data_IF_403230181818
#
_entry.id   IF_403230181818
#
_cell.length_a   1.000
_cell.length_b   1.000
_cell.length_c   1.000
_cell.angle_alpha   90.00
_cell.angle_beta   90.00
_cell.angle_gamma   90.00
#
_symmetry.space_group_name_H-M   'P 1'
#
loop_
_entity.id
_entity.type
_entity.pdbx_description
1 polymer ?
#
# COMPACT_ATOMS: atom_id res chain seq x y z
N UNK A 1 56.35 -20.55 -26.03
CA UNK A 1 55.53 -21.07 -26.92
C UNK A 1 54.27 -20.99 -27.70
N UNK A 2 53.93 -19.94 -28.28
CA UNK A 2 52.51 -19.09 -28.51
C UNK A 2 51.98 -20.81 -29.27
N UNK A 3 50.58 -21.00 -28.37
CA UNK A 3 50.11 -22.36 -28.84
C UNK A 3 49.04 -21.51 -29.80
N UNK A 4 49.09 -22.33 -30.97
CA UNK A 4 48.47 -22.70 -32.26
C UNK A 4 46.94 -22.31 -32.40
N UNK A 5 46.18 -21.40 -32.81
CA UNK A 5 45.08 -20.97 -32.77
C UNK A 5 44.51 -21.23 -34.33
N UNK A 6 42.96 -21.54 -34.21
CA UNK A 6 42.69 -22.06 -35.44
C UNK A 6 43.10 -23.09 -36.48
N UNK A 7 42.81 -23.84 -35.85
CA UNK A 7 43.46 -25.24 -36.47
C UNK A 7 42.65 -26.21 -37.01
N UNK A 8 41.07 -26.47 -36.97
CA UNK A 8 39.75 -26.93 -37.14
C UNK A 8 39.52 -25.88 -38.42
N UNK A 9 39.15 -26.68 -39.75
CA UNK A 9 38.65 -25.94 -40.50
C UNK A 9 36.99 -26.30 -40.75
N UNK A 10 36.36 -25.62 -41.04
CA UNK A 10 34.73 -26.03 -41.13
C UNK A 10 34.45 -27.12 -41.67
N UNK A 11 35.42 -27.79 -43.18
CA UNK A 11 34.71 -28.85 -43.45
C UNK A 11 35.19 -29.90 -42.65
N UNK A 12 36.32 -29.81 -41.30
CA UNK A 12 37.04 -30.67 -40.43
C UNK A 12 35.25 -30.72 -39.74
N UNK A 13 35.02 -29.92 -39.07
CA UNK A 13 34.07 -29.98 -37.92
C UNK A 13 32.24 -30.34 -38.53
N UNK A 14 31.95 -30.84 -40.10
CA UNK A 14 31.25 -31.26 -40.24
C UNK A 14 31.41 -32.78 -40.70
N UNK A 15 33.13 -33.30 -40.28
CA UNK A 15 33.30 -34.66 -40.74
C UNK A 15 34.09 -35.27 -39.56
N UNK A 16 34.39 -34.43 -38.62
CA UNK A 16 34.85 -34.69 -37.26
C UNK A 16 34.58 -36.41 -37.20
N UNK A 17 35.81 -37.31 -36.49
CA UNK A 17 35.38 -38.52 -35.95
C UNK A 17 35.53 -38.02 -34.29
N UNK A 18 34.55 -39.18 -34.15
CA UNK A 18 33.91 -39.19 -32.62
C UNK A 18 35.65 -38.97 -32.30
N UNK A 19 35.38 -38.01 -30.72
CA UNK A 19 36.53 -37.86 -29.94
C UNK A 19 36.61 -35.88 -29.36
N UNK A 20 37.60 -35.88 -28.93
CA UNK A 20 37.61 -34.76 -28.30
C UNK A 20 39.14 -33.67 -29.47
N UNK A 21 38.61 -32.51 -30.37
CA UNK A 21 39.21 -32.51 -31.16
C UNK A 21 39.69 -30.44 -30.41
N UNK A 22 40.83 -30.43 -30.86
CA UNK A 22 41.14 -28.90 -30.09
C UNK A 22 41.92 -28.27 -31.39
N UNK A 23 40.48 -27.05 -30.79
CA UNK A 23 41.04 -25.67 -32.23
C UNK A 23 42.09 -24.66 -31.80
N UNK A 24 42.52 -25.07 -30.55
CA UNK A 24 43.60 -24.17 -29.94
C UNK A 24 42.93 -23.34 -29.40
N UNK A 25 43.63 -22.29 -28.48
CA UNK A 25 43.44 -21.63 -27.22
C UNK A 25 42.51 -22.11 -26.27
N UNK A 26 42.50 -23.20 -25.94
CA UNK A 26 41.72 -23.59 -25.04
C UNK A 26 40.37 -24.43 -25.80
N UNK A 27 39.75 -23.84 -27.08
CA UNK A 27 38.46 -24.11 -27.66
C UNK A 27 39.01 -25.54 -28.18
N UNK A 28 37.60 -26.19 -28.20
CA UNK A 28 37.41 -27.77 -28.28
C UNK A 28 36.25 -28.22 -28.97
N UNK A 29 35.99 -28.91 -30.12
CA UNK A 29 35.29 -29.77 -30.53
C UNK A 29 34.92 -30.93 -29.82
N UNK A 30 33.83 -31.34 -29.29
CA UNK A 30 33.84 -32.57 -28.98
C UNK A 30 32.52 -33.10 -29.48
N UNK A 31 32.60 -34.22 -30.54
CA UNK A 31 32.05 -35.35 -31.40
C UNK A 31 31.57 -36.24 -30.48
N UNK A 32 30.50 -36.37 -30.18
CA UNK A 32 29.77 -37.79 -29.44
C UNK A 32 29.68 -39.14 -30.18
N UNK A 33 29.34 -40.13 -29.88
CA UNK A 33 29.21 -41.60 -30.74
C UNK A 33 27.56 -41.59 -31.15
N UNK A 34 26.73 -40.73 -30.39
CA UNK A 34 25.86 -40.62 -30.46
C UNK A 34 25.01 -39.85 -31.67
N UNK A 35 26.22 -39.32 -32.48
CA UNK A 35 26.03 -38.19 -33.56
C UNK A 35 25.95 -36.85 -32.85
N UNK A 36 25.90 -36.44 -31.78
CA UNK A 36 25.64 -35.17 -31.36
C UNK A 36 27.49 -34.46 -31.02
N UNK A 37 27.20 -32.95 -31.91
CA UNK A 37 28.19 -32.33 -31.63
C UNK A 37 28.28 -30.92 -30.97
N UNK A 38 29.65 -30.78 -29.62
CA UNK A 38 29.08 -29.45 -28.84
C UNK A 38 30.85 -28.94 -29.03
N UNK A 39 30.92 -27.44 -28.55
CA UNK A 39 31.80 -26.94 -28.40
C UNK A 39 31.80 -26.21 -27.04
N UNK A 40 33.09 -27.04 -27.04
CA UNK A 40 33.83 -26.08 -24.91
C UNK A 40 34.79 -25.44 -25.13
N UNK A 41 34.96 -24.92 -23.63
CA UNK A 41 35.99 -24.22 -23.73
C UNK A 41 36.78 -24.63 -22.37
N UNK A 42 37.92 -24.40 -22.18
CA UNK A 42 38.98 -24.83 -21.59
C UNK A 42 39.87 -23.39 -21.32
N UNK A 43 39.71 -23.36 -20.09
CA UNK A 43 40.48 -21.82 -19.11
C UNK A 43 40.65 -22.30 -18.12
N UNK A 44 41.94 -21.69 -17.70
CA UNK A 44 42.53 -21.91 -16.21
C UNK A 44 42.27 -20.73 -15.41
N UNK A 45 41.60 -20.63 -14.09
CA UNK A 45 40.97 -19.44 -13.60
C UNK A 45 41.73 -19.77 -11.89
N UNK A 46 42.32 -19.18 -11.46
CA UNK A 46 43.04 -19.21 -9.90
C UNK A 46 43.65 -20.48 -9.74
N UNK A 47 44.15 -20.61 -11.01
CA UNK A 47 45.27 -22.15 -10.77
C UNK A 47 44.33 -23.31 -11.14
N UNK A 48 43.01 -22.95 -11.19
CA UNK A 48 42.07 -24.50 -11.46
C UNK A 48 41.82 -24.57 -12.61
N UNK A 49 41.73 -25.68 -13.60
CA UNK A 49 40.94 -26.03 -14.41
C UNK A 49 39.69 -25.84 -14.86
N UNK A 50 39.23 -25.00 -15.70
CA UNK A 50 37.42 -25.23 -15.82
C UNK A 50 37.15 -25.73 -17.51
N UNK A 51 36.23 -26.15 -17.65
CA UNK A 51 35.31 -26.64 -18.59
C UNK A 51 34.12 -25.77 -18.88
N UNK A 52 34.13 -24.67 -19.77
CA UNK A 52 32.40 -24.20 -20.16
C UNK A 52 32.08 -24.61 -21.12
N UNK A 53 30.54 -25.47 -21.39
CA UNK A 53 30.46 -25.57 -22.31
C UNK A 53 29.92 -24.33 -23.55
N UNK A 54 30.20 -24.01 -24.64
CA UNK A 54 29.77 -22.42 -25.76
C UNK A 54 28.53 -23.17 -26.51
N UNK A 55 28.36 -24.19 -26.77
CA UNK A 55 26.74 -24.60 -27.37
C UNK A 55 27.33 -26.05 -28.35
N UNK A 56 26.21 -25.93 -29.05
CA UNK A 56 26.13 -27.19 -30.22
C UNK A 56 26.36 -26.72 -31.37
N UNK A 57 27.04 -27.82 -32.27
CA UNK A 57 27.49 -27.15 -33.49
C UNK A 57 26.71 -26.74 -34.95
N UNK A 58 25.72 -27.28 -34.61
CA UNK A 58 24.64 -26.99 -35.30
C UNK A 58 23.45 -25.55 -35.03
N UNK A 59 24.21 -24.91 -33.72
CA UNK A 59 23.81 -23.65 -33.54
C UNK A 59 24.36 -22.76 -33.16
N UNK A 60 25.66 -22.74 -33.16
CA UNK A 60 27.18 -22.20 -33.25
C UNK A 60 28.58 -22.16 -34.04
N UNK A 61 27.92 -22.17 -35.11
CA UNK A 61 29.00 -22.59 -36.24
C UNK A 61 30.69 -22.19 -35.36
N UNK A 62 31.51 -22.48 -36.31
CA UNK A 62 33.08 -22.56 -36.01
C UNK A 62 33.64 -21.02 -35.64
N UNK A 63 33.45 -19.72 -36.44
CA UNK A 63 33.80 -18.59 -36.39
C UNK A 63 32.79 -17.55 -35.03
N UNK A 64 31.59 -18.25 -34.80
CA UNK A 64 31.04 -17.73 -33.49
C UNK A 64 31.46 -18.22 -32.48
N UNK A 65 31.87 -19.90 -32.45
CA UNK A 65 32.73 -20.45 -31.23
C UNK A 65 33.88 -20.13 -30.97
N UNK A 66 34.71 -19.36 -31.55
CA UNK A 66 35.78 -18.63 -31.97
C UNK A 66 35.67 -17.41 -31.26
N UNK A 67 35.05 -16.91 -31.02
CA UNK A 67 34.07 -15.14 -30.70
C UNK A 67 33.80 -15.47 -29.29
N UNK A 68 33.20 -16.54 -29.35
CA UNK A 68 32.84 -16.87 -27.51
C UNK A 68 33.62 -17.22 -26.90
N UNK A 69 34.98 -18.09 -27.66
CA UNK A 69 35.66 -18.59 -26.54
C UNK A 69 36.77 -17.38 -26.25
N UNK A 70 37.05 -16.44 -27.21
CA UNK A 70 37.93 -14.89 -26.69
C UNK A 70 37.29 -13.87 -25.99
N UNK A 71 36.23 -13.65 -26.11
CA UNK A 71 35.42 -13.33 -24.80
C UNK A 71 34.84 -13.76 -23.76
N UNK A 72 34.83 -15.41 -23.50
CA UNK A 72 35.22 -15.60 -22.25
C UNK A 72 36.87 -16.22 -21.94
N UNK A 73 37.60 -15.79 -22.90
CA UNK A 73 39.24 -16.14 -22.59
C UNK A 73 39.51 -14.68 -21.71
N UNK A 74 39.09 -13.80 -22.54
CA UNK A 74 39.05 -12.38 -21.82
C UNK A 74 38.77 -11.99 -20.48
N UNK A 75 37.43 -12.45 -19.93
CA UNK A 75 37.09 -12.18 -18.81
C UNK A 75 38.10 -13.50 -17.89
N UNK A 76 38.50 -14.62 -17.78
CA UNK A 76 39.44 -15.58 -17.51
C UNK A 76 41.11 -14.76 -17.21
N UNK A 77 41.51 -13.92 -18.05
CA UNK A 77 42.46 -13.19 -18.11
C UNK A 77 42.43 -11.76 -17.30
N UNK A 78 40.74 -11.47 -16.83
CA UNK A 78 41.03 -10.59 -15.90
C UNK A 78 40.69 -10.88 -14.62
N UNK A 79 41.08 -12.47 -14.61
CA UNK A 79 41.06 -13.24 -12.80
C UNK A 79 39.48 -13.58 -12.75
N UNK A 80 38.70 -13.22 -13.48
CA UNK A 80 37.34 -13.59 -13.15
C UNK A 80 36.79 -15.21 -13.81
N UNK A 81 35.81 -15.93 -13.13
CA UNK A 81 35.58 -17.43 -13.43
C UNK A 81 34.20 -16.83 -14.59
N UNK A 82 34.65 -17.56 -15.80
CA UNK A 82 33.83 -16.88 -16.69
C UNK A 82 32.55 -18.25 -16.66
N UNK A 83 32.36 -19.28 -15.67
CA UNK A 83 31.21 -19.96 -15.57
C UNK A 83 30.66 -18.81 -14.75
N UNK A 84 30.96 -18.12 -13.68
CA UNK A 84 30.36 -17.69 -12.84
C UNK A 84 29.56 -16.29 -13.24
N UNK A 85 30.52 -15.70 -14.39
CA UNK A 85 29.99 -14.61 -15.14
C UNK A 85 28.93 -14.83 -16.31
N UNK A 86 28.93 -15.92 -16.45
CA UNK A 86 27.65 -16.25 -17.49
C UNK A 86 26.44 -16.48 -16.29
N UNK A 87 26.42 -17.29 -15.44
CA UNK A 87 25.56 -17.65 -14.71
C UNK A 87 24.91 -16.63 -13.83
N UNK A 88 25.67 -15.03 -13.74
CA UNK A 88 25.49 -14.11 -13.63
C UNK A 88 24.89 -13.00 -14.30
N UNK A 89 25.49 -13.27 -15.52
CA UNK A 89 24.72 -12.61 -16.59
C UNK A 89 22.95 -13.30 -16.86
N UNK A 90 23.20 -14.90 -16.98
CA UNK A 90 22.15 -14.99 -17.32
C UNK A 90 20.64 -15.05 -15.77
N UNK A 91 21.33 -15.02 -14.73
CA UNK A 91 20.71 -14.41 -13.39
C UNK A 91 19.95 -13.23 -13.98
N UNK A 92 20.76 -12.00 -14.21
CA UNK A 92 20.68 -10.77 -14.72
C UNK A 92 19.16 -10.64 -15.57
N UNK A 93 19.76 -11.81 -16.96
CA UNK A 93 18.49 -11.44 -17.76
C UNK A 93 17.32 -11.90 -16.81
N UNK A 94 17.38 -13.15 -16.35
CA UNK A 94 15.87 -13.80 -15.78
C UNK A 94 15.30 -12.31 -14.90
N UNK A 95 15.68 -12.00 -14.29
CA UNK A 95 15.27 -10.80 -13.11
C UNK A 95 15.02 -9.80 -14.04
N UNK A 96 15.13 -9.63 -15.11
CA UNK A 96 14.41 -8.13 -15.90
C UNK A 96 13.42 -8.55 -16.36
N UNK A 97 12.86 -10.21 -16.53
CA UNK A 97 11.27 -10.68 -16.68
C UNK A 97 10.55 -10.04 -16.00
N UNK A 98 10.53 -9.75 -14.60
CA UNK A 98 9.45 -10.10 -13.56
C UNK A 98 8.80 -8.44 -14.01
N UNK A 99 7.31 -8.94 -13.98
CA UNK A 99 6.65 -8.19 -14.17
C UNK A 99 6.05 -7.05 -13.28
N UNK A 100 5.64 -5.72 -13.12
CA UNK A 100 5.08 -4.79 -12.18
C UNK A 100 3.73 -5.78 -11.55
N UNK A 101 2.60 -6.29 -12.29
CA UNK A 101 1.93 -6.86 -11.36
C UNK A 101 2.19 -7.84 -10.58
N UNK A 102 3.12 -8.96 -10.73
CA UNK A 102 3.65 -9.58 -10.15
C UNK A 102 4.89 -9.66 -8.64
N UNK A 103 5.50 -8.39 -9.32
CA UNK A 103 6.25 -7.41 -8.04
C UNK A 103 5.54 -6.98 -7.04
N UNK A 104 4.46 -6.29 -7.84
CA UNK A 104 3.28 -5.33 -6.72
C UNK A 104 2.18 -5.96 -5.83
N UNK A 105 2.14 -7.65 -6.08
CA UNK A 105 1.24 -8.35 -5.34
C UNK A 105 2.18 -8.76 -4.19
N UNK A 106 3.44 -9.16 -4.71
CA UNK A 106 3.94 -9.99 -3.34
C UNK A 106 4.57 -8.50 -2.59
N UNK A 107 5.24 -7.71 -3.26
CA UNK A 107 5.28 -6.55 -2.51
C UNK A 107 3.55 -6.20 -1.23
N UNK A 108 2.22 -6.67 -2.04
CA UNK A 108 1.38 -6.40 -1.30
C UNK A 108 1.08 -7.45 -0.19
N UNK A 109 1.21 -8.58 -0.63
CA UNK A 109 1.54 -9.85 0.71
C UNK A 109 2.54 -9.74 1.54
N UNK A 110 3.55 -8.93 1.44
CA UNK A 110 4.59 -8.94 2.26
C UNK A 110 4.31 -7.69 3.39
N UNK A 111 3.59 -6.38 2.82
CA UNK A 111 2.50 -6.20 3.43
C UNK A 111 1.48 -6.04 4.31
N UNK A 112 0.69 -7.36 4.09
CA UNK A 112 -0.05 -7.53 4.56
C UNK A 112 -0.44 -7.69 6.13
N UNK A 113 0.43 -8.18 6.82
CA UNK A 113 0.51 -8.06 8.30
C UNK A 113 0.49 -7.15 9.02
N UNK A 114 0.83 -5.81 7.97
CA UNK A 114 1.33 -4.19 8.89
C UNK A 114 0.19 -3.69 8.58
N UNK A 115 -0.99 -4.08 7.67
CA UNK A 115 -2.43 -3.21 7.36
C UNK A 115 -3.46 -3.87 7.90
N UNK A 116 -4.12 -2.33 8.33
CA UNK A 116 -5.47 -3.05 8.75
C UNK A 116 -6.68 -3.91 7.97
N UNK A 117 -6.78 -5.02 8.34
CA UNK A 117 -7.66 -5.55 7.61
C UNK A 117 -7.45 -6.13 6.35
N UNK A 118 -5.97 -6.64 6.36
CA UNK A 118 -5.07 -7.27 5.81
C UNK A 118 -5.13 -6.33 3.96
N UNK A 119 -5.00 -5.11 4.31
CA UNK A 119 -5.16 -4.01 3.14
C UNK A 119 -6.37 -4.14 3.01
N UNK A 120 -7.58 -4.64 2.86
CA UNK A 120 -8.90 -4.48 2.57
C UNK A 120 -9.48 -3.37 2.99
N UNK A 121 -9.66 -3.02 4.13
CA UNK A 121 -10.57 -2.16 5.10
C UNK A 121 -9.62 -0.65 4.27
N UNK A 122 -8.52 -0.77 3.82
CA UNK A 122 -7.97 0.85 3.64
C UNK A 122 -8.08 1.04 1.74
N UNK A 123 -8.46 -0.29 0.95
CA UNK A 123 -7.83 -0.48 -0.32
C UNK A 123 -6.83 -0.09 -0.85
N UNK A 124 -5.54 -0.68 -0.16
CA UNK A 124 -4.50 -0.61 -0.47
C UNK A 124 -3.72 -0.84 -1.73
N UNK A 125 -4.36 -1.78 -2.55
CA UNK A 125 -4.17 -2.58 -3.69
C UNK A 125 -4.96 -1.74 -4.68
N UNK A 126 -6.00 -1.02 -4.44
CA UNK A 126 -6.98 -0.80 -5.53
C UNK A 126 -6.42 0.89 -6.18
N UNK A 127 -6.00 1.44 -5.97
CA UNK A 127 -5.57 2.61 -6.69
C UNK A 127 -4.03 2.00 -7.60
N UNK A 128 -2.96 1.04 -7.46
CA UNK A 128 -2.48 0.42 -8.46
C UNK A 128 -3.51 -0.31 -9.50
N UNK A 129 -4.10 -1.64 -8.94
CA UNK A 129 -5.34 -2.20 -9.71
C UNK A 129 -5.91 -1.15 -10.79
N UNK A 130 -6.52 -0.22 -10.92
CA UNK A 130 -7.31 0.60 -11.39
C UNK A 130 -6.81 1.85 -12.09
N UNK A 131 -5.85 1.82 -11.85
CA UNK A 131 -4.99 3.03 -12.39
C UNK A 131 -3.03 3.14 -12.64
N UNK A 132 -2.71 2.01 -12.54
CA UNK A 132 -1.71 1.73 -12.76
C UNK A 132 -1.52 -0.03 -13.54
N UNK A 133 -1.57 -0.56 -13.23
CA UNK A 133 -1.66 -2.13 -13.47
C UNK A 133 -2.31 -2.32 -15.04
N UNK A 134 -3.57 -1.56 -14.90
CA UNK A 134 -3.87 -1.60 -16.64
C UNK A 134 -3.15 -1.51 -17.73
N UNK A 135 -2.27 -0.78 -17.58
CA UNK A 135 -1.34 -0.08 -18.49
C UNK A 135 0.26 -0.94 -18.55
N UNK A 136 0.54 -0.36 -17.03
CA UNK A 136 1.98 -0.83 -16.91
C UNK A 136 2.23 -2.51 -16.16
N UNK A 137 1.10 -2.95 -16.04
CA UNK A 137 1.43 -4.55 -15.27
C UNK A 137 2.29 -5.60 -15.74
N UNK A 138 1.90 -5.54 -17.28
CA UNK A 138 2.74 -6.58 -17.90
C UNK A 138 4.26 -5.94 -18.57
N UNK A 139 4.19 -4.42 -18.27
CA UNK A 139 5.79 -4.29 -18.19
C UNK A 139 6.75 -4.55 -17.59
N UNK A 140 7.64 -5.26 -17.45
CA UNK A 140 8.71 -5.79 -16.53
C UNK A 140 9.41 -4.36 -15.59
N UNK A 141 9.06 -4.85 -14.39
CA UNK A 141 9.35 -3.43 -13.57
C UNK A 141 10.71 -3.05 -13.86
N UNK A 142 11.94 -3.65 -14.92
CA UNK A 142 12.88 -2.76 -14.56
C UNK A 142 13.22 -2.08 -16.01
N UNK A 143 11.97 -1.56 -16.83
CA UNK A 143 12.18 -1.16 -17.91
C UNK A 143 10.92 0.04 -17.70
N UNK A 144 10.11 0.11 -16.06
CA UNK A 144 9.67 1.15 -16.04
C UNK A 144 10.29 2.31 -15.72
N UNK A 145 9.91 3.34 -16.94
CA UNK A 145 10.89 4.86 -16.78
C UNK A 145 9.72 5.51 -15.94
N UNK A 146 9.85 6.69 -15.69
CA UNK A 146 9.28 8.04 -15.40
C UNK A 146 8.29 8.55 -16.98
N UNK A 147 8.20 8.12 -18.01
CA UNK A 147 7.33 9.02 -19.28
C UNK A 147 5.94 7.42 -19.04
N UNK A 148 6.76 6.02 -18.68
CA UNK A 148 5.29 5.15 -18.58
C UNK A 148 4.36 5.78 -17.14
N UNK A 149 5.42 6.08 -16.39
CA UNK A 149 4.27 6.53 -15.24
C UNK A 149 3.69 7.80 -15.33
N UNK A 150 4.59 9.04 -16.23
CA UNK A 150 3.41 9.83 -16.54
C UNK A 150 2.36 9.56 -17.36
N UNK A 151 2.89 8.75 -18.29
CA UNK A 151 1.36 8.43 -18.97
C UNK A 151 0.28 7.30 -18.47
N UNK A 152 0.36 6.47 -17.47
CA UNK A 152 -0.15 5.72 -17.10
C UNK A 152 -1.25 6.72 -15.06
N UNK A 153 -0.77 7.80 -15.26
CA UNK A 153 -0.96 8.69 -14.26
C UNK A 153 -1.74 10.21 -13.86
N UNK A 154 -0.83 10.77 -15.57
CA UNK A 154 -1.39 12.05 -16.38
C UNK A 154 -2.84 12.43 -16.47
N UNK A 155 -3.89 11.30 -16.80
CA UNK A 155 -5.31 11.56 -17.27
C UNK A 155 -5.79 11.87 -15.54
N UNK A 156 -5.26 11.12 -14.59
CA UNK A 156 -6.25 11.44 -13.38
C UNK A 156 -5.49 12.35 -12.37
N UNK A 157 -4.50 12.93 -12.92
CA UNK A 157 -2.88 13.81 -11.81
C UNK A 157 -4.00 15.15 -11.21
N UNK A 158 -4.46 15.46 -12.09
CA UNK A 158 -5.46 16.87 -11.86
C UNK A 158 -6.78 16.49 -11.28
N UNK A 159 -7.45 15.64 -11.94
CA UNK A 159 -9.04 16.00 -12.11
C UNK A 159 -8.94 14.71 -10.95
N UNK A 160 -8.05 13.54 -10.34
CA UNK A 160 -8.81 13.24 -8.99
C UNK A 160 -7.23 12.88 -8.49
N UNK A 161 -6.66 13.86 -7.84
CA UNK A 161 -5.53 14.03 -7.26
C UNK A 161 -5.16 13.53 -6.27
N UNK A 162 -6.38 13.26 -5.11
CA UNK A 162 -5.98 11.93 -4.08
C UNK A 162 -5.47 11.05 -4.15
N UNK A 163 -6.53 10.20 -5.74
CA UNK A 163 -6.20 8.42 -5.67
C UNK A 163 -4.51 8.80 -6.41
N UNK A 164 -4.03 9.70 -7.47
CA UNK A 164 -2.99 10.00 -8.10
C UNK A 164 -1.89 9.87 -6.81
N UNK A 165 -2.17 10.81 -5.98
CA UNK A 165 -1.09 10.84 -5.39
C UNK A 165 -0.73 9.18 -4.58
N UNK A 166 -2.01 8.27 -4.09
CA UNK A 166 -1.90 7.08 -3.78
C UNK A 166 -1.30 6.38 -4.70
N UNK A 167 -1.67 6.62 -5.92
CA UNK A 167 -1.22 5.04 -7.05
C UNK A 167 0.23 5.53 -7.08
N UNK A 168 0.56 6.92 -7.03
CA UNK A 168 2.60 7.04 -7.20
C UNK A 168 3.19 6.40 -5.96
N UNK A 169 2.66 6.83 -4.81
CA UNK A 169 3.09 6.47 -3.53
C UNK A 169 3.29 4.98 -3.28
N UNK A 170 2.05 4.50 -3.65
CA UNK A 170 2.30 2.91 -3.64
C UNK A 170 2.88 2.00 -4.82
N UNK A 171 3.30 2.77 -6.09
CA UNK A 171 3.93 2.11 -7.05
C UNK A 171 5.57 2.29 -6.51
N UNK A 172 5.37 4.03 -5.89
CA UNK A 172 6.73 3.99 -5.36
C UNK A 172 7.45 2.57 -4.65
N UNK A 173 6.45 2.42 -3.64
CA UNK A 173 6.91 1.43 -3.01
C UNK A 173 6.94 -0.12 -3.37
N UNK A 174 6.32 -0.51 -4.56
CA UNK A 174 7.09 -1.80 -5.18
C UNK A 174 7.89 -1.58 -6.05
N UNK A 175 8.12 -0.36 -6.13
CA UNK A 175 9.71 -0.04 -6.96
C UNK A 175 10.83 -0.33 -5.80
N UNK A 176 10.64 0.10 -4.32
CA UNK A 176 11.87 0.02 -3.94
C UNK A 176 11.51 -1.60 -3.11
N UNK A 177 10.47 -2.24 -3.05
CA UNK A 177 10.10 -3.87 -3.29
C UNK A 177 10.85 -4.64 -4.32
N UNK A 178 11.08 -4.01 -5.26
CA UNK A 178 11.88 -5.07 -6.61
C UNK A 178 13.19 -4.40 -6.40
N UNK A 179 13.72 -3.56 -5.97
CA UNK A 179 15.33 -3.22 -5.46
C UNK A 179 15.38 -4.10 -4.13
N UNK A 180 14.87 -4.08 -2.97
CA UNK A 180 14.64 -5.18 -2.30
C UNK A 180 14.79 -6.63 -2.47
N UNK A 181 14.61 -6.83 -3.88
CA UNK A 181 14.38 -8.40 -4.88
C UNK A 181 15.92 -8.48 -5.41
N UNK A 182 16.57 -7.24 -5.37
CA UNK A 182 17.79 -7.08 -6.20
C UNK A 182 17.41 -7.39 -7.56
N UNK A 183 16.27 -6.55 -8.02
CA UNK A 183 15.74 -5.81 -9.57
C UNK A 183 16.81 -4.64 -10.05
N UNK A 184 17.13 -4.57 -11.26
CA UNK A 184 17.42 -3.57 -12.06
C UNK A 184 16.36 -2.80 -12.55
N UNK A 185 15.78 -1.64 -11.11
CA UNK A 185 14.98 -0.87 -11.14
C UNK A 185 15.29 0.90 -10.79
N UNK A 186 14.85 1.76 -12.03
CA UNK A 186 15.04 2.93 -11.67
C UNK A 186 14.74 3.56 -10.38
N UNK A 187 14.91 3.88 -9.42
CA UNK A 187 14.66 4.16 -8.18
C UNK A 187 14.37 5.98 -8.05
N UNK A 188 14.88 6.32 -9.06
CA UNK A 188 14.37 7.72 -9.53
C UNK A 188 13.12 8.46 -10.31
N UNK A 189 12.55 7.29 -11.08
CA UNK A 189 11.83 7.20 -11.92
C UNK A 189 10.09 7.66 -11.33
N UNK A 190 10.29 7.72 -9.89
CA UNK A 190 8.97 8.36 -8.99
C UNK A 190 9.07 9.99 -9.16
N UNK A 191 10.70 10.24 -8.95
CA UNK A 191 10.84 11.65 -8.68
C UNK A 191 10.69 12.12 -9.91
N UNK A 192 11.33 11.90 -10.84
CA UNK A 192 10.90 12.30 -12.40
C UNK A 192 10.06 12.49 -13.01
N UNK A 193 9.51 11.31 -12.76
CA UNK A 193 7.72 11.27 -13.43
C UNK A 193 7.21 12.74 -12.00
N UNK A 194 7.04 12.86 -11.22
CA UNK A 194 6.59 14.16 -10.41
C UNK A 194 6.87 15.35 -11.48
N UNK A 195 8.04 15.44 -11.65
CA UNK A 195 8.59 16.53 -12.18
C UNK A 195 8.35 17.01 -13.44
N UNK A 196 7.95 15.81 -14.12
CA UNK A 196 7.01 15.98 -15.61
C UNK A 196 5.57 16.06 -15.52
N UNK A 197 4.72 15.53 -14.52
CA UNK A 197 3.40 15.76 -14.04
C UNK A 197 2.93 17.25 -13.04
N UNK A 198 4.48 18.00 -12.65
CA UNK A 198 3.66 18.99 -11.92
C UNK A 198 3.15 19.11 -11.06
N UNK A 199 2.65 20.43 -10.16
CA UNK A 199 2.31 20.71 -9.68
C UNK A 199 0.70 20.29 -9.64
N UNK A 200 -0.24 19.26 -8.17
CA UNK A 200 -1.58 18.97 -8.57
C UNK A 200 -2.21 20.15 -8.84
N UNK A 201 -3.20 20.65 -9.36
CA UNK A 201 -3.99 21.89 -9.47
C UNK A 201 -5.35 21.22 -8.56
N UNK A 202 -4.77 20.93 -7.49
CA UNK A 202 -6.18 20.37 -6.56
C UNK A 202 -6.30 21.52 -5.37
N UNK A 203 -7.37 22.08 -5.00
CA UNK A 203 -7.94 22.49 -3.83
C UNK A 203 -8.46 21.36 -3.32
N UNK A 204 -8.15 21.01 -1.96
CA UNK A 204 -8.53 20.37 -1.16
C UNK A 204 -9.70 20.86 -0.40
N UNK A 205 -10.85 20.02 -0.87
CA UNK A 205 -12.38 20.51 -0.95
C UNK A 205 -12.62 19.93 0.72
N UNK A 206 -12.66 20.58 1.80
CA UNK A 206 -12.74 20.30 3.40
C UNK A 206 -14.14 19.73 3.01
N UNK A 207 -14.81 18.55 4.20
CA UNK A 207 -15.76 18.00 4.13
C UNK A 207 -17.04 19.19 4.69
N UNK A 208 -17.87 18.98 3.86
CA UNK A 208 -18.78 20.36 4.31
C UNK A 208 -19.12 19.87 5.73
N UNK A 209 -19.42 20.70 6.46
CA UNK A 209 -19.86 20.43 7.96
C UNK A 209 -21.21 21.41 8.31
N UNK A 210 -22.48 21.22 8.74
CA UNK A 210 -23.25 22.23 9.84
C UNK A 210 -22.45 23.47 10.37
N UNK A 211 -22.80 24.08 10.37
CA UNK A 211 -22.06 25.50 11.62
C UNK A 211 -22.69 25.05 13.19
N UNK A 212 -21.88 25.31 14.18
CA UNK A 212 -22.39 24.40 15.28
C UNK A 212 -23.82 24.77 16.07
N UNK A 213 -23.94 26.04 15.75
CA UNK A 213 -25.38 27.24 15.97
C UNK A 213 -26.79 26.66 15.36
N UNK A 214 -26.25 25.69 14.09
CA UNK A 214 -27.32 24.98 13.53
C UNK A 214 -27.34 23.63 14.22
N UNK A 215 -26.53 23.03 14.48
CA UNK A 215 -26.92 21.44 15.08
C UNK A 215 -28.10 21.20 16.01
N UNK A 216 -28.14 21.86 17.07
CA UNK A 216 -29.49 21.70 17.71
C UNK A 216 -30.80 21.47 17.31
N UNK A 217 -31.15 22.47 15.96
CA UNK A 217 -31.97 22.39 15.09
C UNK A 217 -32.23 21.34 14.29
N UNK A 218 -31.12 20.82 13.86
CA UNK A 218 -30.94 19.80 12.95
C UNK A 218 -31.00 18.03 13.95
N UNK A 219 -30.35 18.03 15.16
CA UNK A 219 -30.50 17.48 15.93
C UNK A 219 -32.13 16.80 16.48
N UNK A 220 -32.78 17.96 17.01
CA UNK A 220 -34.58 17.77 17.17
C UNK A 220 -34.90 17.48 16.22
N UNK A 221 -34.46 17.70 14.84
CA UNK A 221 -35.23 17.25 13.31
C UNK A 221 -35.24 15.73 13.68
N UNK A 222 -34.47 14.80 14.42
CA UNK A 222 -34.04 13.47 13.96
C UNK A 222 -35.25 12.38 14.67
N UNK A 223 -36.04 12.76 14.11
CA UNK A 223 -37.47 11.91 14.67
C UNK A 223 -37.86 11.57 13.56
N UNK A 224 -38.72 10.62 13.38
CA UNK A 224 -39.48 9.70 14.80
C UNK A 224 -38.02 8.87 14.94
N UNK A 225 -37.52 8.15 16.41
CA UNK A 225 -36.56 7.02 16.69
C UNK A 225 -36.60 5.65 15.87
N UNK A 226 -35.80 5.88 14.63
CA UNK A 226 -35.26 4.97 13.79
C UNK A 226 -34.18 4.74 14.49
N UNK A 227 -33.44 3.30 13.60
CA UNK A 227 -32.17 3.41 14.27
C UNK A 227 -31.32 4.25 13.29
N UNK A 228 -31.47 4.90 12.22
CA UNK A 228 -30.86 5.34 11.78
C UNK A 228 -30.20 7.05 12.33
N UNK A 229 -31.80 7.61 12.86
CA UNK A 229 -31.71 8.75 13.75
C UNK A 229 -30.91 8.60 14.86
N UNK A 230 -31.41 7.75 15.62
CA UNK A 230 -30.90 6.93 16.95
C UNK A 230 -29.61 6.93 16.58
N UNK A 231 -28.49 6.29 15.37
CA UNK A 231 -27.06 6.27 15.11
C UNK A 231 -26.59 7.88 14.94
N UNK A 232 -27.28 8.48 14.21
CA UNK A 232 -26.80 9.82 13.79
C UNK A 232 -27.03 10.87 15.30
N UNK A 233 -27.86 10.55 16.20
CA UNK A 233 -27.86 11.28 17.52
C UNK A 233 -26.65 11.06 18.47
N UNK A 234 -26.48 9.67 18.46
CA UNK A 234 -25.40 9.18 19.15
C UNK A 234 -24.13 9.44 18.64
N UNK A 235 -23.70 9.81 17.37
CA UNK A 235 -22.55 10.36 16.78
C UNK A 235 -22.24 11.75 17.07
N UNK A 236 -23.32 12.65 17.02
CA UNK A 236 -23.35 14.09 16.92
C UNK A 236 -22.92 14.19 18.53
N UNK A 237 -23.18 13.42 19.41
CA UNK A 237 -23.20 13.50 21.32
C UNK A 237 -21.86 12.86 21.49
N UNK A 238 -21.28 11.57 20.89
CA UNK A 238 -19.97 10.91 21.41
C UNK A 238 -18.77 11.84 20.08
N UNK A 239 -19.04 12.76 19.50
CA UNK A 239 -18.14 12.90 17.80
C UNK A 239 -17.03 12.22 17.65
N UNK A 240 -16.30 11.73 18.86
CA UNK A 240 -14.83 11.15 18.70
C UNK A 240 -14.37 10.22 17.83
N UNK A 241 -15.84 9.25 17.63
CA UNK A 241 -15.60 7.51 17.55
C UNK A 241 -15.52 7.35 15.71
N UNK A 242 -16.00 8.65 15.10
CA UNK A 242 -16.63 8.58 13.71
C UNK A 242 -17.76 7.45 13.89
N UNK A 243 -17.96 7.64 11.93
CA UNK A 243 -19.11 6.67 11.74
C UNK A 243 -18.98 4.95 11.79
N UNK A 244 -17.81 4.70 11.34
CA UNK A 244 -17.18 2.72 11.63
C UNK A 244 -17.43 2.91 12.88
N UNK A 245 -16.62 3.29 14.08
CA UNK A 245 -16.73 2.73 15.83
C UNK A 245 -18.50 2.55 15.89
N UNK A 246 -18.93 3.66 15.72
CA UNK A 246 -20.15 3.90 16.21
C UNK A 246 -21.30 3.14 15.99
N UNK A 247 -21.17 2.35 13.97
CA UNK A 247 -21.62 1.36 13.74
C UNK A 247 -21.56 -0.18 14.35
N UNK A 248 -20.26 0.14 14.85
CA UNK A 248 -20.06 -1.50 15.14
C UNK A 248 -19.72 -1.19 17.12
N UNK A 249 -20.77 -0.55 17.49
CA UNK A 249 -21.05 -0.25 19.03
C UNK A 249 -21.61 -1.86 19.40
N UNK A 250 -21.20 -2.36 20.11
CA UNK A 250 -21.67 -3.37 20.94
C UNK A 250 -22.11 -3.60 22.55
N UNK A 251 -23.20 -3.73 23.01
CA UNK A 251 -23.43 -3.43 24.48
C UNK A 251 -22.52 -3.97 25.22
N UNK A 252 -21.34 -4.87 24.95
CA UNK A 252 -20.30 -5.09 25.95
C UNK A 252 -19.60 -4.09 26.45
N UNK A 253 -19.31 -2.94 25.42
CA UNK A 253 -18.16 -1.86 25.33
C UNK A 253 -18.63 -1.00 26.28
N UNK A 254 -19.95 -1.00 26.66
CA UNK A 254 -20.53 0.67 27.50
C UNK A 254 -20.32 -0.45 28.71
N UNK A 255 -19.82 0.13 29.81
CA UNK A 255 -19.36 0.10 31.46
C UNK A 255 -20.17 1.88 32.28
N UNK A 256 -20.88 1.50 32.90
CA UNK A 256 -22.02 2.70 33.52
C UNK A 256 -21.63 3.89 32.10
N UNK A 257 -21.52 4.89 32.35
CA UNK A 257 -21.37 5.98 31.90
C UNK A 257 -19.99 5.94 30.63
N UNK A 258 -19.21 5.41 30.59
CA UNK A 258 -18.29 5.10 29.56
C UNK A 258 -18.33 3.43 28.53
N UNK A 259 -18.39 4.54 27.21
CA UNK A 259 -17.84 3.78 26.03
C UNK A 259 -16.71 3.26 25.64
N UNK A 260 -16.26 2.18 25.83
CA UNK A 260 -14.75 1.54 25.65
C UNK A 260 -14.64 1.23 24.01
N UNK A 261 -14.21 1.97 23.32
CA UNK A 261 -14.03 1.37 21.99
C UNK A 261 -13.12 0.95 21.60
N UNK A 262 -12.56 -0.75 21.25
CA UNK A 262 -11.58 -1.59 21.32
C UNK A 262 -10.43 -0.63 19.82
N UNK A 263 -9.04 -0.35 20.13
CA UNK A 263 -8.12 -0.09 19.45
C UNK A 263 -8.15 -0.63 17.66
N UNK A 264 -8.53 -2.02 17.54
CA UNK A 264 -8.48 -2.25 16.43
C UNK A 264 -9.84 -1.74 15.49
N UNK A 265 -10.98 -1.06 16.00
CA UNK A 265 -12.32 -0.24 15.32
C UNK A 265 -11.85 1.19 15.48
N UNK A 266 -10.32 2.02 15.56
CA UNK A 266 -10.06 3.22 15.50
C UNK A 266 -9.51 3.39 14.52
N UNK A 267 -9.09 4.43 13.97
CA UNK A 267 -8.40 4.87 12.56
C UNK A 267 -7.11 4.58 12.89
N UNK A 268 -6.04 3.56 12.56
CA UNK A 268 -4.71 3.53 12.44
C UNK A 268 -3.96 2.37 12.04
N UNK A 269 -2.79 2.18 12.15
CA UNK A 269 -2.29 0.72 11.83
C UNK A 269 -2.83 -0.17 13.17
N UNK A 270 -2.50 -1.59 12.68
CA UNK A 270 -3.17 -2.82 13.10
C UNK A 270 -3.20 -2.91 14.86
N UNK A 271 -2.32 -2.86 15.28
CA UNK A 271 -1.20 -3.12 16.16
C UNK A 271 -0.81 -1.90 17.43
N UNK A 272 -1.24 -0.47 16.90
CA UNK A 272 -0.75 0.59 16.93
C UNK A 272 -1.46 1.86 18.24
N UNK A 273 -2.36 0.93 18.62
CA UNK A 273 -3.71 2.06 19.61
C UNK A 273 -4.04 1.70 20.37
N UNK A 274 -4.19 2.18 21.64
CA UNK A 274 -5.05 1.98 22.68
C UNK A 274 -6.72 1.98 23.12
N UNK A 275 -7.19 1.31 23.10
CA UNK A 275 -8.82 1.07 23.09
C UNK A 275 -9.28 2.99 23.49
N UNK A 276 -9.99 3.47 23.41
CA UNK A 276 -10.58 4.84 23.07
C UNK A 276 -11.47 5.15 24.23
N UNK A 277 -11.42 5.34 25.08
CA UNK A 277 -12.96 5.74 26.34
C UNK A 277 -13.72 6.59 25.76
N UNK A 278 -15.00 6.94 25.89
CA UNK A 278 -15.96 8.02 25.23
C UNK A 278 -16.80 8.27 26.44
N UNK A 279 -16.84 9.53 27.40
CA UNK A 279 -17.64 9.83 28.30
C UNK A 279 -19.20 9.71 27.51
N UNK A 280 -20.03 9.26 28.46
CA UNK A 280 -21.32 9.38 27.58
C UNK A 280 -22.07 10.39 28.28
N UNK A 281 -22.71 11.37 28.30
CA UNK A 281 -23.02 12.38 28.79
C UNK A 281 -24.95 12.02 29.19
N UNK A 282 -25.27 12.15 29.70
CA UNK A 282 -26.86 12.24 30.08
C UNK A 282 -27.75 11.95 29.22
N UNK A 283 -27.60 12.44 27.61
CA UNK A 283 -28.71 12.29 26.60
C UNK A 283 -27.86 11.27 25.96
N UNK A 284 -26.71 10.91 25.71
CA UNK A 284 -25.81 10.10 25.45
C UNK A 284 -26.55 8.94 25.55
N UNK A 285 -26.73 8.49 26.81
CA UNK A 285 -27.06 7.61 27.65
C UNK A 285 -28.45 7.27 27.41
N UNK A 286 -29.25 8.33 27.44
CA UNK A 286 -30.89 8.50 27.09
C UNK A 286 -30.75 7.45 25.40
N UNK A 287 -30.44 8.21 24.20
CA UNK A 287 -29.92 7.44 23.15
C UNK A 287 -29.81 6.01 22.80
N UNK A 288 -29.15 5.83 24.01
CA UNK A 288 -28.40 4.06 24.07
C UNK A 288 -30.12 4.03 24.56
N UNK A 289 -30.27 4.25 25.70
CA UNK A 289 -32.00 3.18 26.01
C UNK A 289 -32.65 2.82 24.75
N UNK A 290 -32.80 4.23 24.21
CA UNK A 290 -33.95 4.27 23.24
C UNK A 290 -33.25 3.24 22.05
N UNK A 291 -32.12 3.10 21.26
CA UNK A 291 -31.51 2.55 20.74
C UNK A 291 -32.01 0.66 21.01
N UNK A 292 -31.66 0.66 22.23
CA UNK A 292 -31.63 -1.06 22.94
C UNK A 292 -32.84 -1.93 22.93
N UNK A 293 -33.88 -1.58 22.29
CA UNK A 293 -35.06 -2.12 21.85
C UNK A 293 -34.99 -2.66 20.39
N UNK A 294 -34.47 -1.39 19.84
CA UNK A 294 -33.67 -2.35 18.47
C UNK A 294 -32.38 -3.10 18.12
N UNK A 295 -31.76 -3.53 19.22
CA UNK A 295 -30.35 -4.04 19.08
C UNK A 295 -30.91 -5.61 18.67
N UNK A 296 -29.59 -6.34 18.07
CA UNK A 296 -29.70 -7.44 17.37
C UNK A 296 -27.85 -7.99 17.83
N UNK A 297 -28.39 -9.31 17.84
CA UNK A 297 -26.49 -9.46 18.21
C UNK A 297 -25.49 -9.25 19.04
N UNK A 298 -26.02 -8.01 20.05
CA UNK A 298 -25.01 -7.39 20.64
C UNK A 298 -24.98 -5.88 20.07
N UNK A 299 -25.46 -5.98 18.54
CA UNK A 299 -25.00 -4.44 18.32
C UNK A 299 -26.54 -3.65 18.20
N UNK A 300 -25.92 -2.51 18.78
CA UNK A 300 -27.20 -1.17 18.76
C UNK A 300 -27.43 -0.80 17.84
N UNK A 301 -26.62 -0.89 16.82
CA UNK A 301 -27.27 -0.04 15.74
C UNK A 301 -27.29 -1.39 14.10
N UNK A 302 -28.02 -2.24 14.15
CA UNK A 302 -28.13 -3.44 13.49
C UNK A 302 -28.88 -3.23 12.01
N UNK A 303 -28.46 -3.49 10.76
CA UNK A 303 -29.12 -3.66 9.69
C UNK A 303 -30.29 -4.14 9.69
N UNK A 304 -30.98 -4.60 8.85
CA UNK A 304 -32.60 -5.01 8.56
C UNK A 304 -32.10 -6.67 8.36
N UNK A 305 -31.44 -6.61 7.27
CA UNK A 305 -30.93 -7.93 7.17
C UNK A 305 -29.72 -8.53 8.05
N UNK A 306 -28.53 -8.22 7.79
CA UNK A 306 -27.58 -8.92 8.16
C UNK A 306 -26.58 -7.91 8.83
N UNK A 307 -25.92 -8.19 10.13
CA UNK A 307 -25.07 -7.11 10.62
C UNK A 307 -25.14 -5.68 11.11
N UNK A 308 -24.43 -4.08 10.76
CA UNK A 308 -24.78 -3.36 11.43
C UNK A 308 -24.80 -2.63 10.28
N UNK A 309 -25.62 -1.10 10.48
CA UNK A 309 -25.70 0.11 9.35
C UNK A 309 -24.82 -0.20 8.56
N UNK A 310 -25.00 0.44 7.05
CA UNK A 310 -24.00 0.37 6.03
C UNK A 310 -23.46 1.76 6.58
N UNK A 311 -21.91 1.66 5.85
CA UNK A 311 -21.37 3.18 6.18
C UNK A 311 -22.21 4.12 5.46
N UNK A 312 -22.74 4.01 4.18
CA UNK A 312 -23.44 5.46 3.90
C UNK A 312 -25.07 5.48 4.37
N UNK A 313 -25.11 5.00 5.15
CA UNK A 313 -26.73 5.06 5.77
C UNK A 313 -27.11 6.23 6.66
N UNK A 314 -26.16 7.40 7.38
CA UNK A 314 -26.51 8.45 8.00
C UNK A 314 -26.10 9.37 7.14
N UNK A 315 -24.63 8.88 5.89
CA UNK A 315 -24.97 10.05 5.07
C UNK A 315 -26.54 10.51 3.80
N UNK A 316 -26.70 9.50 4.27
CA UNK A 316 -27.82 9.48 2.40
C UNK A 316 -28.66 9.89 3.28
N UNK A 317 -29.74 9.59 4.99
CA UNK A 317 -29.86 10.18 5.40
C UNK A 317 -29.92 11.94 5.18
N UNK A 318 -28.76 12.63 5.80
CA UNK A 318 -28.80 13.96 5.34
C UNK A 318 -28.58 14.05 3.43
N UNK A 319 -28.14 13.78 2.69
CA UNK A 319 -28.05 13.79 1.43
C UNK A 319 -30.01 14.11 1.19
N UNK A 320 -30.70 12.87 1.26
CA UNK A 320 -31.81 12.83 1.43
C UNK A 320 -32.81 14.05 1.64
N UNK A 321 -32.23 14.77 2.97
CA UNK A 321 -32.61 16.43 3.35
C UNK A 321 -32.06 17.52 2.82
N UNK A 322 -31.23 17.05 1.72
CA UNK A 322 -30.68 18.28 0.56
C UNK A 322 -29.51 18.84 1.40
N UNK A 323 -29.00 18.48 2.51
CA UNK A 323 -28.11 18.99 3.08
C UNK A 323 -26.66 18.35 2.73
N UNK A 324 -25.76 19.71 2.29
CA UNK A 324 -24.14 19.10 1.28
C UNK A 324 -23.48 18.81 2.91
N UNK A 325 -23.98 18.67 4.42
CA UNK A 325 -23.08 18.65 5.58
C UNK A 325 -22.63 16.75 5.21
N UNK A 326 -22.15 16.58 5.62
CA UNK A 326 -22.01 14.60 6.10
C UNK A 326 -21.72 14.65 7.76
N UNK A 327 -21.97 13.19 7.84
CA UNK A 327 -21.14 13.06 9.63
C UNK A 327 -20.71 13.20 9.95
N UNK A 328 -18.93 13.38 9.09
CA UNK A 328 -18.00 13.69 9.58
C UNK A 328 -18.04 14.83 10.02
N UNK A 329 -18.39 15.92 9.48
CA UNK A 329 -18.73 17.15 9.50
C UNK A 329 -18.60 17.61 10.86
N UNK A 330 -19.61 17.32 11.66
CA UNK A 330 -20.07 17.22 12.85
C UNK A 330 -18.79 17.69 13.93
N UNK A 331 -17.63 17.10 13.39
CA UNK A 331 -16.15 16.96 14.21
C UNK A 331 -16.28 18.35 14.15
N UNK A 332 -16.16 19.02 12.92
CA UNK A 332 -15.60 20.30 12.63
C UNK A 332 -16.76 21.86 13.54
N UNK A 333 -18.16 21.06 13.35
CA UNK A 333 -18.76 21.57 14.15
C UNK A 333 -18.60 21.62 15.56
N UNK A 334 -18.08 21.15 16.22
CA UNK A 334 -17.57 20.72 17.17
C UNK A 334 -16.43 21.16 17.72
N UNK A 335 -15.34 21.06 16.96
CA UNK A 335 -13.93 21.89 16.97
C UNK A 335 -13.90 23.40 17.05
N UNK A 336 -15.23 23.82 15.97
CA UNK A 336 -15.63 25.34 16.28
C UNK A 336 -15.95 25.73 17.36
N UNK A 337 -17.28 25.03 18.05
CA UNK A 337 -18.09 25.00 18.96
C UNK A 337 -16.41 25.26 20.16
N UNK A 338 -15.65 24.22 20.37
CA UNK A 338 -15.06 24.14 21.61
C UNK A 338 -14.34 24.99 21.64
N UNK A 339 -13.92 26.24 20.52
CA UNK A 339 -13.25 27.17 20.21
C UNK A 339 -13.89 28.83 20.50
N UNK A 340 -15.01 28.70 19.85
CA UNK A 340 -15.89 30.10 19.98
C UNK A 340 -16.80 30.06 21.05
N UNK A 341 -17.61 29.10 21.25
CA UNK A 341 -18.65 29.31 22.71
C UNK A 341 -17.78 28.55 23.84
N UNK A 342 -17.48 27.12 23.75
CA UNK A 342 -17.19 26.29 25.25
C UNK A 342 -15.68 26.90 25.94
N UNK A 343 -14.69 27.76 25.30
CA UNK A 343 -13.44 28.36 25.18
C UNK A 343 -12.87 26.93 25.93
N UNK A 344 -13.07 25.94 25.56
CA UNK A 344 -12.32 25.06 25.69
C UNK A 344 -10.71 24.64 25.36
N UNK A 345 -10.38 24.09 26.33
CA UNK A 345 -8.46 24.05 26.47
C UNK A 345 -8.59 22.79 25.13
N UNK A 346 -7.64 23.71 24.54
CA UNK A 346 -7.39 22.63 23.18
C UNK A 346 -6.96 20.92 22.98
N UNK A 347 -6.26 20.60 24.07
CA UNK A 347 -5.54 19.65 24.29
C UNK A 347 -6.86 18.49 24.69
N UNK A 348 -8.18 19.01 25.26
CA UNK A 348 -8.90 18.43 25.57
C UNK A 348 -10.26 17.98 24.61
N UNK A 349 -9.93 19.09 23.63
CA UNK A 349 -10.86 19.03 22.82
C UNK A 349 -10.27 18.21 21.53
N UNK A 350 -9.19 18.40 21.25
CA UNK A 350 -8.63 17.30 20.31
C UNK A 350 -8.80 16.00 21.03
N UNK A 351 -8.56 15.73 22.13
CA UNK A 351 -8.63 14.04 23.27
C UNK A 351 -9.98 13.69 22.87
N UNK A 352 -11.24 14.72 22.92
CA UNK A 352 -12.41 14.24 22.53
C UNK A 352 -12.65 13.53 21.31
N UNK A 353 -11.96 14.61 20.43
CA UNK A 353 -12.10 13.94 19.20
C UNK A 353 -11.33 12.41 18.25
N UNK A 354 -10.55 12.26 19.51
CA UNK A 354 -9.42 11.15 19.26
C UNK A 354 -8.13 11.35 18.11
N UNK A 355 -8.01 12.99 18.16
CA UNK A 355 -6.75 12.84 18.01
C UNK A 355 -5.35 13.15 18.41
N UNK A 356 -4.37 12.61 17.75
CA UNK A 356 -3.08 12.65 18.80
C UNK A 356 -2.18 13.73 19.23
N UNK A 357 -1.86 14.38 19.94
CA UNK A 357 -2.00 15.62 19.87
C UNK A 357 -0.10 15.65 20.19
N UNK A 358 0.89 16.77 19.90
CA UNK A 358 2.23 16.82 20.09
C UNK A 358 2.69 16.07 19.20
N UNK A 359 4.18 15.72 19.33
CA UNK A 359 5.33 15.51 18.73
C UNK A 359 5.40 13.79 18.80
N UNK A 360 6.44 13.32 18.52
CA UNK A 360 6.61 11.94 18.97
C UNK A 360 7.44 11.77 20.54
N UNK A 361 7.90 12.38 20.84
CA UNK A 361 8.88 13.01 22.19
C UNK A 361 7.29 13.06 23.35
N UNK A 362 6.44 14.37 22.95
CA UNK A 362 6.11 14.24 23.87
C UNK A 362 4.79 13.42 24.44
N UNK A 363 4.44 12.88 23.19
CA UNK A 363 3.58 11.29 23.24
C UNK A 363 4.00 10.65 24.10
N UNK A 364 5.27 10.29 24.07
CA UNK A 364 5.50 9.31 25.00
C UNK A 364 5.55 9.79 26.31
N UNK A 365 5.74 11.03 27.23
CA UNK A 365 5.49 11.71 28.49
C UNK A 365 3.77 11.63 28.56
N UNK A 366 2.74 11.70 27.64
CA UNK A 366 1.56 12.02 27.83
C UNK A 366 0.66 10.72 28.40
N UNK A 367 0.38 10.21 29.72
CA UNK A 367 -0.05 9.73 30.30
C UNK A 367 -1.58 9.47 30.67
N UNK A 368 -2.32 10.67 30.36
CA UNK A 368 -3.39 10.59 30.39
C UNK A 368 -4.34 11.16 29.17
N UNK A 369 -5.35 10.66 29.36
CA UNK A 369 -6.58 10.81 27.88
C UNK A 369 -7.83 11.63 28.18
N UNK A 370 -7.25 12.63 29.30
CA UNK A 370 -8.23 13.84 29.97
C UNK A 370 -9.74 13.07 30.29
N UNK A 371 -10.23 12.04 30.36
CA UNK A 371 -11.46 11.23 31.09
C UNK A 371 -12.28 12.40 31.17
N UNK A 372 -11.85 12.89 32.81
CA UNK A 372 -12.80 13.54 33.72
C UNK A 372 -13.05 15.13 32.88
N UNK A 373 -12.07 15.66 32.36
CA UNK A 373 -12.28 16.83 31.52
C UNK A 373 -12.93 16.59 30.30
N UNK A 374 -12.72 15.57 29.70
CA UNK A 374 -13.88 15.22 28.50
C UNK A 374 -15.30 15.23 28.80
N UNK A 375 -15.58 14.47 30.14
CA UNK A 375 -16.93 14.17 30.24
C UNK A 375 -17.25 15.68 30.60
N UNK A 376 -16.98 16.51 31.46
CA UNK A 376 -17.67 18.05 31.40
C UNK A 376 -17.85 18.74 29.74
N UNK A 377 -16.74 18.67 29.35
CA UNK A 377 -16.67 18.95 27.49
C UNK A 377 -18.12 18.47 27.03
N UNK A 378 -17.98 16.99 27.01
CA UNK A 378 -18.88 16.74 26.17
C UNK A 378 -20.74 16.94 26.94
N UNK A 379 -20.51 16.80 28.46
CA UNK A 379 -21.92 16.80 28.76
C UNK A 379 -21.77 18.16 28.42
N UNK A 380 -21.68 19.64 28.32
CA UNK A 380 -21.84 21.01 28.10
C UNK A 380 -22.21 21.02 26.65
N UNK A 381 -21.48 20.04 25.85
CA UNK A 381 -21.92 19.64 24.49
C UNK A 381 -23.30 19.27 23.73
N UNK A 382 -23.16 18.14 25.31
CA UNK A 382 -24.93 17.46 24.91
C UNK A 382 -26.05 17.91 24.82
N UNK A 383 -25.75 19.32 26.60
CA UNK A 383 -27.06 20.22 27.24
C UNK A 383 -26.98 21.48 26.16
N UNK A 384 -25.76 21.85 25.63
CA UNK A 384 -26.30 22.62 24.02
C UNK A 384 -26.70 22.14 22.63
N UNK A 385 -26.37 20.76 22.71
CA UNK A 385 -27.23 20.42 21.09
C UNK A 385 -28.66 19.79 21.69
N UNK A 386 -29.36 19.48 22.92
CA UNK A 386 -30.49 19.40 23.22
C UNK A 386 -30.95 20.44 23.80
N UNK A 387 -30.75 21.91 23.71
CA UNK A 387 -31.46 22.55 24.22
C UNK A 387 -32.43 23.24 23.21
N UNK A 388 -33.41 23.12 23.93
CA UNK A 388 -34.69 23.42 23.05
C UNK A 388 -34.64 24.38 22.08
#
# INVERSE_FOLDING_TARGET
MTRALNKLSAAFVRSAPTGKHSDGGGLWLHQRPDGGAQWFLRVTVHGRRREMGIGPVGQVPLKQARLEAERWRAIAREGKDPIKEREKERRHQERNLHLLEDVARDCFESRKAELKGDGKAGRWFSPLELHVLPKLGKVPIAEIDQHDIRVALGPIWHTKAATAKKAIERLSVCIQHGAALDLDVDMQAIAKAKALLGAQRHKVEHTAFLPWHQVPAFYASLQPDTVTHLALRLLILTIGTRSGPLRHLHMDQIEGDVWTVPAGQMKGRRDAGLDFRVPLSTQAQDVILRAKPYSKDGFLFPNVRKGVISDGTMARLMERRGMDARPHGFRSSFRTWCSEEANARWEVAEACLAHSTGGKVERSYKRTDFLEQRRVLMQYWADFVSAD
#
